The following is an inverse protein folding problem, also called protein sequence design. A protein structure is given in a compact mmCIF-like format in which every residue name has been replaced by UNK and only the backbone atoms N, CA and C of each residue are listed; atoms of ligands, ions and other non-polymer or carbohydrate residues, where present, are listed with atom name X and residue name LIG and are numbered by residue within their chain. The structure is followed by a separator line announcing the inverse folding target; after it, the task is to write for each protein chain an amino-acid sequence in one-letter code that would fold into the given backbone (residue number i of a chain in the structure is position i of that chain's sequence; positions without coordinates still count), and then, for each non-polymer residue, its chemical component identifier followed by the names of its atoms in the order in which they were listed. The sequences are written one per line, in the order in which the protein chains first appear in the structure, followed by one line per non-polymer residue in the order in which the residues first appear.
data_IF_236923814713
#
_entry.id   IF_236923814713
#
_cell.length_a   1.000
_cell.length_b   1.000
_cell.length_c   1.000
_cell.angle_alpha   90.00
_cell.angle_beta   90.00
_cell.angle_gamma   90.00
#
_symmetry.space_group_name_H-M   'P 1'
#
loop_
_entity.id
_entity.type
_entity.pdbx_description
1 polymer ?
#
# COMPACT_ATOMS: atom_id res chain seq x y z
N UNK A 1 -4.78 -3.30 -14.23
CA UNK A 1 -5.16 -4.94 -14.37
C UNK A 1 -7.01 -4.75 -14.35
N UNK A 2 -7.31 -5.49 -15.32
CA UNK A 2 -8.63 -5.59 -15.66
C UNK A 2 -9.51 -7.40 -15.17
N UNK A 3 -10.33 -7.70 -14.66
CA UNK A 3 -10.79 -9.12 -14.14
C UNK A 3 -12.17 -9.12 -14.77
N UNK A 4 -12.60 -9.31 -16.02
CA UNK A 4 -13.70 -9.58 -16.68
C UNK A 4 -14.51 -10.52 -15.76
N UNK A 5 -14.14 -11.83 -15.62
CA UNK A 5 -15.22 -13.12 -15.00
C UNK A 5 -15.27 -12.71 -13.46
N UNK A 6 -14.42 -11.63 -12.56
CA UNK A 6 -14.03 -11.89 -10.81
C UNK A 6 -15.43 -11.66 -10.73
N UNK A 7 -16.17 -10.41 -10.74
CA UNK A 7 -17.55 -10.63 -9.97
C UNK A 7 -18.96 -11.46 -10.49
N UNK A 8 -18.64 -11.70 -11.57
CA UNK A 8 -19.82 -12.99 -12.20
C UNK A 8 -19.28 -14.06 -11.39
N UNK A 9 -17.99 -14.64 -11.41
CA UNK A 9 -17.61 -15.82 -10.46
C UNK A 9 -18.03 -15.90 -9.12
N UNK A 10 -17.62 -14.40 -8.50
CA UNK A 10 -18.08 -14.07 -6.96
C UNK A 10 -19.58 -14.57 -6.97
N UNK A 11 -20.77 -13.85 -7.78
CA UNK A 11 -21.88 -13.44 -7.68
C UNK A 11 -22.73 -15.21 -7.97
N UNK A 12 -21.60 -16.10 -8.65
CA UNK A 12 -22.19 -17.59 -8.60
C UNK A 12 -21.78 -18.23 -7.88
N UNK A 13 -20.72 -17.89 -7.00
CA UNK A 13 -20.15 -18.76 -5.46
C UNK A 13 -20.99 -18.29 -4.91
N UNK A 14 -21.74 -16.69 -4.19
CA UNK A 14 -22.91 -16.42 -3.68
C UNK A 14 -23.77 -17.28 -3.74
N UNK A 15 -24.63 -17.09 -4.78
CA UNK A 15 -25.44 -18.30 -5.32
C UNK A 15 -25.46 -19.62 -5.27
N UNK A 16 -24.17 -20.12 -5.50
CA UNK A 16 -24.32 -21.69 -4.69
C UNK A 16 -24.16 -21.60 -3.23
N UNK A 17 -23.47 -21.01 -2.57
CA UNK A 17 -23.57 -20.94 -1.20
C UNK A 17 -25.30 -21.29 -0.29
N UNK A 18 -25.89 -19.69 -1.25
CA UNK A 18 -27.51 -20.31 -0.92
C UNK A 18 -28.32 -21.56 -1.01
N UNK A 19 -28.12 -22.24 -2.18
CA UNK A 19 -28.35 -23.45 -2.77
C UNK A 19 -27.91 -24.55 -2.13
N UNK A 20 -26.66 -24.26 -1.35
CA UNK A 20 -26.11 -25.43 -0.58
C UNK A 20 -26.46 -25.26 1.05
N UNK A 21 -27.92 -24.30 1.42
CA UNK A 21 -28.62 -23.63 3.05
C UNK A 21 -27.70 -22.79 3.17
N UNK A 22 -27.16 -21.95 2.90
CA UNK A 22 -26.57 -20.73 3.68
C UNK A 22 -27.84 -19.81 3.35
N UNK A 23 -27.67 -18.98 4.56
CA UNK A 23 -28.65 -18.03 4.13
C UNK A 23 -28.34 -16.76 3.83
N UNK A 24 -29.07 -16.21 2.57
CA UNK A 24 -28.61 -15.43 2.04
C UNK A 24 -27.42 -13.80 2.53
N UNK A 25 -28.00 -13.30 4.01
CA UNK A 25 -27.28 -12.59 4.40
C UNK A 25 -25.99 -13.29 4.54
N UNK A 26 -25.12 -14.19 5.00
CA UNK A 26 -24.43 -14.79 5.02
C UNK A 26 -23.44 -14.86 4.25
N UNK A 27 -24.28 -15.45 3.35
CA UNK A 27 -23.31 -16.17 1.93
C UNK A 27 -23.31 -14.18 1.24
N UNK A 28 -23.83 -13.53 1.90
CA UNK A 28 -23.75 -11.98 1.10
C UNK A 28 -22.62 -11.37 1.37
N UNK A 29 -22.54 -11.91 3.14
CA UNK A 29 -21.01 -11.22 3.82
C UNK A 29 -19.92 -12.25 3.71
N UNK A 30 -20.03 -13.14 2.90
CA UNK A 30 -18.80 -14.33 2.53
C UNK A 30 -18.25 -13.90 1.21
N UNK A 31 -19.21 -13.42 0.30
CA UNK A 31 -18.92 -12.47 -1.10
C UNK A 31 -18.25 -11.21 -0.71
N UNK A 32 -18.39 -10.34 0.15
CA UNK A 32 -18.29 -8.90 0.21
C UNK A 32 -16.58 -9.46 1.19
N UNK A 33 -16.63 -10.50 2.10
CA UNK A 33 -15.69 -10.78 3.08
C UNK A 33 -14.45 -10.81 1.55
N UNK A 34 -14.58 -12.16 0.88
CA UNK A 34 -13.52 -12.71 -0.15
C UNK A 34 -13.07 -11.39 -0.74
N UNK A 35 -14.41 -10.88 -1.61
CA UNK A 35 -13.81 -8.98 -1.96
C UNK A 35 -12.49 -8.74 -1.69
N UNK A 36 -12.47 -8.56 -0.65
CA UNK A 36 -12.13 -7.31 -0.01
C UNK A 36 -11.27 -8.68 0.26
N UNK A 37 -10.45 -9.77 0.85
CA UNK A 37 -9.18 -10.63 0.81
C UNK A 37 -8.62 -10.35 -0.49
N UNK A 38 -9.36 -10.44 -1.63
CA UNK A 38 -8.57 -10.91 -3.01
C UNK A 38 -8.16 -9.52 -3.30
N UNK A 39 -8.48 -8.75 -3.32
CA UNK A 39 -8.15 -6.71 -3.34
C UNK A 39 -6.92 -6.64 -2.81
N UNK A 40 -6.99 -7.33 -1.73
CA UNK A 40 -5.84 -6.90 -0.89
C UNK A 40 -4.67 -7.74 -1.11
N UNK A 41 -4.86 -8.98 -1.69
CA UNK A 41 -3.51 -9.93 -2.66
C UNK A 41 -3.41 -9.38 -3.77
N UNK A 42 -4.14 -9.02 -4.61
CA UNK A 42 -3.51 -8.62 -5.63
C UNK A 42 -3.11 -7.46 -5.55
N UNK A 43 -2.94 -6.30 -4.34
CA UNK A 43 -2.18 -5.21 -4.65
C UNK A 43 -0.64 -5.82 -3.97
N UNK A 44 -0.56 -6.27 -3.64
CA UNK A 44 0.82 -7.29 -2.48
C UNK A 44 1.20 -8.34 -3.80
N UNK A 45 0.94 -8.76 -4.54
CA UNK A 45 1.18 -9.18 -6.05
C UNK A 45 1.44 -8.48 -7.18
N UNK A 46 0.98 -7.13 -7.20
CA UNK A 46 1.48 -6.04 -8.44
C UNK A 46 2.88 -5.56 -7.92
N UNK A 47 3.47 -5.86 -9.29
CA UNK A 47 5.32 -5.40 -8.70
C UNK A 47 5.22 -4.16 -8.54
N UNK A 48 4.00 -2.96 -9.17
CA UNK A 48 4.44 -1.77 -8.91
C UNK A 48 4.02 -1.11 -7.50
N UNK A 49 3.54 -1.79 -7.04
CA UNK A 49 3.02 -1.60 -5.76
C UNK A 49 3.94 -1.40 -4.79
N UNK A 50 4.44 -2.17 -4.86
CA UNK A 50 5.66 -2.34 -3.71
C UNK A 50 6.66 -1.52 -3.67
N UNK A 51 7.18 -0.77 -5.39
CA UNK A 51 8.15 0.24 -5.92
C UNK A 51 7.69 1.47 -5.11
N UNK A 52 6.33 1.70 -5.16
CA UNK A 52 5.64 2.85 -4.61
C UNK A 52 5.84 3.51 -3.25
N UNK A 53 5.63 2.37 -2.43
CA UNK A 53 5.86 2.47 -1.20
C UNK A 53 7.52 2.38 -1.11
N UNK A 54 8.42 1.98 -1.38
CA UNK A 54 10.10 1.95 -1.14
C UNK A 54 9.98 3.01 -1.95
N UNK A 55 9.59 3.36 -2.65
CA UNK A 55 10.40 4.92 -3.13
C UNK A 55 9.80 6.25 -2.76
N UNK A 56 8.46 6.14 -1.91
CA UNK A 56 7.91 6.98 -1.13
C UNK A 56 8.45 7.22 0.34
N UNK A 57 9.30 5.73 0.70
CA UNK A 57 10.19 5.45 1.89
C UNK A 57 11.64 5.36 1.38
N UNK A 58 12.28 5.60 0.16
CA UNK A 58 13.31 6.03 0.17
C UNK A 58 13.42 7.51 0.16
N UNK A 59 12.28 8.13 -0.22
CA UNK A 59 12.54 9.50 -0.91
C UNK A 59 12.36 10.33 0.79
N UNK A 60 11.57 9.52 1.99
CA UNK A 60 11.30 9.90 3.13
C UNK A 60 12.87 10.05 3.76
N UNK A 61 13.46 8.98 3.34
CA UNK A 61 14.98 8.57 3.92
C UNK A 61 16.06 9.88 3.50
N UNK A 62 16.04 9.94 2.15
CA UNK A 62 16.97 10.90 1.82
C UNK A 62 16.54 12.07 1.91
N UNK A 63 15.34 12.83 2.06
CA UNK A 63 15.35 13.99 2.86
C UNK A 63 15.85 14.45 4.71
N UNK A 64 15.45 13.13 5.37
CA UNK A 64 16.04 12.88 6.15
C UNK A 64 17.55 13.30 6.66
N UNK A 65 18.23 12.40 5.51
CA UNK A 65 19.80 12.47 5.31
C UNK A 65 20.22 13.89 4.88
N UNK A 66 19.18 14.47 4.05
CA UNK A 66 19.54 15.84 3.69
C UNK A 66 19.67 17.30 4.47
N UNK A 67 18.51 16.88 5.32
CA UNK A 67 18.21 17.45 6.86
C UNK A 67 19.25 17.11 7.58
N UNK A 68 19.76 16.00 8.09
CA UNK A 68 21.15 15.92 8.78
C UNK A 68 22.70 16.28 8.17
N UNK A 69 22.57 16.50 7.01
CA UNK A 69 23.92 16.84 6.45
C UNK A 69 23.94 18.59 6.55
N UNK A 70 22.48 19.30 6.12
CA UNK A 70 22.46 21.11 6.64
C UNK A 70 22.36 20.92 7.63
N UNK A 71 21.99 19.78 8.55
CA UNK A 71 22.01 20.87 10.05
C UNK A 71 23.65 21.19 10.61
N UNK A 72 23.87 20.31 10.12
CA UNK A 72 25.70 19.86 10.58
C UNK A 72 26.19 20.88 9.73
N UNK A 73 26.20 21.20 8.56
CA UNK A 73 26.83 21.96 7.93
C UNK A 73 26.72 23.88 8.63
N UNK A 74 25.22 23.50 8.61
CA UNK A 74 24.80 25.00 9.25
C UNK A 74 25.71 25.06 11.03
N UNK A 75 25.27 24.39 11.54
CA UNK A 75 26.22 24.20 13.14
C UNK A 75 27.69 24.37 12.90
N UNK A 76 28.38 23.43 11.90
CA UNK A 76 29.52 23.95 11.43
C UNK A 76 29.89 25.65 11.16
N UNK A 77 29.30 26.04 10.47
CA UNK A 77 29.06 27.38 9.63
C UNK A 77 29.26 28.53 10.99
N UNK A 78 28.06 27.99 12.11
CA UNK A 78 28.17 28.87 13.21
C UNK A 78 29.02 28.90 14.43
N UNK A 79 29.79 27.67 14.00
CA UNK A 79 30.61 27.34 15.27
C UNK A 79 31.92 28.15 14.24
N UNK A 80 32.27 28.69 13.23
CA UNK A 80 33.44 29.03 12.69
C UNK A 80 33.15 30.46 12.18
N UNK A 81 33.03 31.36 12.82
CA UNK A 81 32.92 32.96 12.57
C UNK A 81 33.94 33.66 11.83
N UNK A 82 35.11 32.73 12.32
CA UNK A 82 36.80 33.50 11.69
C UNK A 82 37.13 32.68 10.51
N UNK A 83 36.55 32.08 9.86
CA UNK A 83 37.73 31.99 8.95
C UNK A 83 37.66 32.26 7.08
N UNK A 84 37.85 34.14 7.47
CA UNK A 84 38.06 35.04 6.01
C UNK A 84 38.96 35.76 6.83
N UNK A 85 40.09 35.01 7.02
CA UNK A 85 41.39 36.39 6.85
C UNK A 85 42.57 35.36 5.64
#
# INVERSE_FOLDING_TARGET
YSRETFLGALDLGRQTLVELGMHPYQAKRAEAHFRKLDNAMLKDLLPQHNEDKKLAQRAKEARKELEEIFGREMESDHQSPNHWK
#
